data_IF_099208672803
#
_entry.id   IF_099208672803
#
_cell.length_a   1.000
_cell.length_b   1.000
_cell.length_c   1.000
_cell.angle_alpha   90.00
_cell.angle_beta   90.00
_cell.angle_gamma   90.00
#
_symmetry.space_group_name_H-M   'P 1'
#
loop_
_entity.id
_entity.type
_entity.pdbx_description
1 polymer ?
#
# COMPACT_ATOMS: atom_id res chain seq x y z
N UNK A 1 -9.08 -2.50 -20.75
CA UNK A 1 -8.41 -3.01 -19.67
C UNK A 1 -8.43 -2.02 -18.74
N UNK A 2 -8.57 -1.94 -17.47
CA UNK A 2 -8.44 -0.39 -16.64
C UNK A 2 -7.60 -1.19 -15.56
N UNK A 3 -6.93 -1.96 -15.76
CA UNK A 3 -5.31 -2.40 -14.89
C UNK A 3 -4.43 -2.38 -16.00
N UNK A 4 -3.30 -2.04 -15.90
CA UNK A 4 -1.96 -2.20 -16.70
C UNK A 4 -1.01 -2.52 -15.73
N UNK A 5 -0.27 -3.29 -16.32
CA UNK A 5 0.55 -4.04 -15.55
C UNK A 5 2.05 -3.85 -16.47
N UNK A 6 3.08 -2.58 -15.80
CA UNK A 6 4.32 -3.14 -16.80
C UNK A 6 5.66 -3.80 -15.88
N UNK A 7 6.66 -4.48 -16.08
CA UNK A 7 7.31 -5.05 -15.47
C UNK A 7 8.48 -4.48 -16.10
N UNK A 8 9.92 -3.87 -15.39
CA UNK A 8 10.92 -3.64 -15.79
C UNK A 8 11.77 -3.64 -15.16
N UNK A 9 12.90 -4.57 -15.44
CA UNK A 9 14.00 -5.33 -14.45
C UNK A 9 13.29 -5.90 -13.40
N UNK A 10 13.55 -5.28 -11.95
CA UNK A 10 12.88 -5.82 -10.99
C UNK A 10 11.61 -5.01 -10.44
N UNK A 11 11.06 -4.15 -11.35
CA UNK A 11 9.95 -3.08 -10.86
C UNK A 11 8.81 -3.53 -11.51
N UNK A 12 7.96 -3.88 -11.37
CA UNK A 12 6.49 -4.20 -11.22
C UNK A 12 5.72 -2.57 -10.98
N UNK A 13 5.20 -1.86 -12.48
CA UNK A 13 4.47 -1.23 -12.39
C UNK A 13 2.75 -1.38 -12.53
N UNK A 14 1.95 -0.99 -11.55
CA UNK A 14 0.87 -1.50 -11.77
C UNK A 14 -0.08 -0.11 -11.61
N UNK A 15 -0.83 0.03 -13.06
CA UNK A 15 -1.58 1.04 -13.29
C UNK A 15 -3.40 1.28 -13.24
N UNK A 16 -3.74 1.99 -11.59
CA UNK A 16 -5.18 1.96 -12.22
C UNK A 16 -5.94 2.84 -13.12
N UNK A 17 -6.07 2.52 -14.73
CA UNK A 17 -5.81 3.38 -15.41
C UNK A 17 -7.58 3.50 -16.68
N UNK A 18 -7.99 4.24 -15.86
CA UNK A 18 -9.78 4.48 -15.85
C UNK A 18 -10.09 5.81 -15.18
N UNK A 19 -8.86 6.90 -15.99
CA UNK A 19 -9.13 8.52 -15.70
C UNK A 19 -10.53 9.08 -15.83
N UNK A 20 -11.46 8.66 -16.38
CA UNK A 20 -13.22 9.19 -16.78
C UNK A 20 -13.78 9.18 -15.74
N UNK A 21 -13.12 7.78 -14.58
CA UNK A 21 -14.48 7.62 -13.77
C UNK A 21 -13.57 7.67 -12.24
N UNK A 22 -12.59 8.33 -12.60
CA UNK A 22 -11.32 8.31 -10.96
C UNK A 22 -11.09 7.20 -11.14
N UNK A 23 -10.44 6.36 -11.68
CA UNK A 23 -10.18 4.86 -11.32
C UNK A 23 -11.10 4.25 -10.64
N UNK A 24 -12.44 4.63 -10.02
CA UNK A 24 -13.46 3.63 -9.25
C UNK A 24 -13.44 2.47 -9.85
N UNK A 25 -13.46 1.62 -8.90
CA UNK A 25 -13.45 0.16 -9.13
C UNK A 25 -14.49 -0.48 -9.03
N UNK A 26 -14.76 -1.34 -10.52
CA UNK A 26 -15.55 -2.43 -10.53
C UNK A 26 -15.01 -3.70 -9.92
N UNK A 27 -15.90 -4.54 -9.76
CA UNK A 27 -15.57 -6.07 -9.56
C UNK A 27 -14.67 -6.62 -10.61
N UNK A 28 -14.71 -6.16 -11.97
CA UNK A 28 -13.70 -6.96 -12.83
C UNK A 28 -12.51 -5.92 -12.64
N UNK A 29 -12.55 -4.88 -12.35
CA UNK A 29 -11.24 -4.23 -11.71
C UNK A 29 -10.33 -4.74 -10.68
N UNK A 30 -11.07 -5.16 -9.25
CA UNK A 30 -10.75 -5.79 -8.33
C UNK A 30 -10.17 -7.03 -9.11
N UNK A 31 -10.45 -7.75 -9.79
CA UNK A 31 -10.11 -9.18 -10.23
C UNK A 31 -8.71 -8.69 -10.68
N UNK A 32 -8.95 -8.54 -11.68
CA UNK A 32 -7.42 -7.82 -13.10
C UNK A 32 -6.49 -6.91 -12.18
N UNK A 33 -6.94 -6.26 -11.10
CA UNK A 33 -5.91 -6.15 -10.05
C UNK A 33 -5.07 -7.18 -8.87
N UNK A 34 -6.06 -7.98 -8.70
CA UNK A 34 -4.84 -9.39 -8.22
C UNK A 34 -4.70 -10.24 -8.91
N UNK A 35 -5.30 -9.94 -10.67
CA UNK A 35 -4.18 -10.96 -11.30
C UNK A 35 -3.11 -10.29 -11.71
N UNK A 36 -2.58 -9.02 -11.79
CA UNK A 36 -1.95 -8.25 -11.87
C UNK A 36 -0.38 -8.18 -10.91
N UNK A 37 -1.09 -8.27 -9.75
CA UNK A 37 -0.47 -8.68 -8.22
C UNK A 37 0.15 -9.89 -8.17
N UNK A 38 -0.67 -11.16 -8.63
CA UNK A 38 0.24 -12.53 -8.86
C UNK A 38 1.02 -12.63 -10.21
N UNK A 39 0.67 -11.93 -11.13
CA UNK A 39 1.72 -12.10 -12.58
C UNK A 39 3.01 -10.66 -12.35
N UNK A 40 3.00 -10.81 -11.10
CA UNK A 40 3.77 -9.80 -10.57
C UNK A 40 5.16 -10.69 -9.90
N UNK A 41 4.18 -11.02 -8.92
CA UNK A 41 4.96 -12.32 -7.93
C UNK A 41 5.05 -13.21 -8.78
N UNK A 42 4.64 -14.07 -9.68
CA UNK A 42 5.18 -14.58 -10.43
C UNK A 42 6.28 -14.60 -11.48
N UNK A 43 6.96 -13.27 -11.75
CA UNK A 43 7.98 -12.64 -12.21
C UNK A 43 8.86 -12.23 -11.00
N UNK A 44 8.94 -13.02 -9.82
CA UNK A 44 10.06 -12.54 -8.56
C UNK A 44 10.30 -10.79 -8.88
N UNK A 45 9.75 -10.09 -9.07
CA UNK A 45 9.92 -8.40 -8.82
C UNK A 45 10.25 -8.15 -7.58
N UNK A 46 11.37 -7.35 -7.73
CA UNK A 46 12.02 -6.89 -6.42
C UNK A 46 11.30 -5.33 -5.55
N UNK A 47 10.34 -5.27 -6.46
CA UNK A 47 9.54 -4.43 -5.64
C UNK A 47 8.53 -3.91 -6.68
N UNK A 48 7.17 -3.39 -6.03
CA UNK A 48 5.84 -3.29 -6.61
C UNK A 48 5.26 -1.70 -6.54
N UNK A 49 5.14 -0.82 -7.72
CA UNK A 49 4.74 0.43 -7.47
C UNK A 49 2.97 0.18 -7.91
N UNK A 50 2.04 0.72 -7.08
CA UNK A 50 0.80 1.02 -7.32
C UNK A 50 0.46 2.37 -7.62
N UNK A 51 -0.05 2.54 -8.73
CA UNK A 51 -0.44 4.06 -8.83
C UNK A 51 -1.71 4.59 -10.10
N UNK A 52 -2.48 5.28 -9.75
CA UNK A 52 -3.79 5.82 -10.42
C UNK A 52 -3.07 6.25 -11.74
N UNK A 53 -3.88 6.64 -13.02
CA UNK A 53 -3.71 7.36 -14.09
C UNK A 53 -4.95 8.73 -14.10
N UNK A 54 -4.10 9.62 -14.42
CA UNK A 54 -4.78 10.94 -14.51
C UNK A 54 -5.09 11.72 -13.02
N UNK A 55 -5.46 12.32 -12.81
CA UNK A 55 -5.67 13.41 -11.44
C UNK A 55 -6.61 12.34 -10.36
N UNK A 56 -6.77 11.09 -10.11
CA UNK A 56 -7.05 10.68 -9.28
C UNK A 56 -6.04 9.59 -8.65
N UNK A 57 -5.78 9.14 -7.56
CA UNK A 57 -5.18 7.55 -7.41
C UNK A 57 -7.06 6.73 -7.38
N UNK A 58 -7.54 6.66 -7.07
CA UNK A 58 -9.08 5.91 -6.75
C UNK A 58 -9.83 6.16 -6.26
N UNK A 59 -11.00 6.84 -6.56
CA UNK A 59 -12.13 7.07 -5.79
C UNK A 59 -12.88 6.10 -5.01
N UNK A 60 -12.61 5.50 -5.02
CA UNK A 60 -13.88 3.99 -4.35
C UNK A 60 -14.03 2.98 -5.22
N UNK A 61 -15.30 2.51 -4.70
CA UNK A 61 -16.15 1.46 -5.10
C UNK A 61 -16.63 2.23 -6.63
N UNK A 62 -17.00 1.83 -7.59
CA UNK A 62 -17.72 1.91 -8.91
C UNK A 62 -19.30 1.99 -8.28
N UNK A 63 -19.94 2.72 -7.60
CA UNK A 63 -21.71 2.64 -7.66
C UNK A 63 -22.68 2.87 -8.27
N UNK A 64 -22.00 3.15 -9.71
CA UNK A 64 -22.77 4.40 -10.73
C UNK A 64 -23.46 3.26 -11.14
N UNK A 65 -24.20 1.67 -10.87
CA UNK A 65 -24.69 0.48 -11.48
C UNK A 65 -25.60 -0.04 -10.37
N UNK A 66 -24.97 0.45 -8.69
CA UNK A 66 -25.34 -0.22 -7.75
C UNK A 66 -26.96 0.13 -7.44
N UNK A 67 -27.71 -1.31 -7.46
CA UNK A 67 -29.06 -0.60 -7.08
C UNK A 67 -28.97 -1.18 -5.27
N UNK A 68 -29.32 -0.07 -4.96
CA UNK A 68 -28.94 0.14 -2.89
C UNK A 68 -30.02 -1.29 -2.63
N UNK A 69 -30.99 -1.15 -3.10
CA UNK A 69 -32.61 -2.78 -2.36
C UNK A 69 -31.86 -4.14 -2.32
N UNK A 70 -30.70 -4.26 -3.42
CA UNK A 70 -30.46 -5.75 -3.47
C UNK A 70 -29.05 -5.86 -3.63
N UNK A 71 -28.51 -4.31 -3.13
CA UNK A 71 -26.86 -4.69 -2.73
C UNK A 71 -26.18 -5.32 -1.64
N UNK A 72 -25.61 -6.60 -1.35
CA UNK A 72 -24.66 -7.02 -0.80
C UNK A 72 -23.39 -6.55 -0.28
N UNK A 73 -23.29 -5.55 0.35
CA UNK A 73 -21.89 -4.50 0.70
C UNK A 73 -21.36 -5.65 1.76
N UNK A 74 -21.78 -6.44 2.35
CA UNK A 74 -21.19 -7.46 3.25
C UNK A 74 -20.37 -8.71 2.23
N UNK A 75 -20.70 -8.95 1.21
CA UNK A 75 -20.44 -10.12 0.29
C UNK A 75 -19.44 -9.47 -0.31
N UNK A 76 -19.54 -8.53 -1.19
CA UNK A 76 -18.72 -7.54 -1.90
C UNK A 76 -17.25 -7.08 -0.98
N UNK A 77 -17.72 -6.38 0.65
CA UNK A 77 -16.17 -6.10 1.06
C UNK A 77 -15.83 -7.55 2.07
N UNK A 78 -16.52 -8.50 2.05
CA UNK A 78 -15.90 -10.03 2.42
C UNK A 78 -15.42 -10.45 1.19
N UNK A 79 -15.45 -11.05 -0.04
CA UNK A 79 -15.34 -11.60 -0.75
C UNK A 79 -14.41 -11.15 -1.74
N UNK A 80 -14.68 -9.85 -1.82
CA UNK A 80 -14.32 -9.50 -3.24
C UNK A 80 -12.89 -8.12 -2.43
N UNK A 81 -13.21 -7.44 -1.86
CA UNK A 81 -12.28 -5.88 -1.47
C UNK A 81 -11.04 -7.02 -0.30
N UNK A 82 -11.75 -7.61 0.21
CA UNK A 82 -10.78 -7.71 1.60
C UNK A 82 -9.65 -9.02 1.38
N UNK A 83 -10.15 -10.28 0.46
CA UNK A 83 -8.86 -10.62 -0.15
C UNK A 83 -7.78 -9.99 -1.12
N UNK A 84 -8.45 -9.00 -1.65
CA UNK A 84 -7.56 -8.20 -2.62
C UNK A 84 -6.22 -7.66 -1.53
N UNK A 85 -7.05 -6.76 -0.63
CA UNK A 85 -6.14 -5.96 0.48
C UNK A 85 -5.29 -7.02 1.35
N UNK A 86 -5.43 -8.30 1.47
CA UNK A 86 -4.57 -9.20 2.08
C UNK A 86 -3.55 -9.80 1.07
N UNK A 87 -3.81 -9.91 0.01
CA UNK A 87 -3.02 -10.30 -1.09
C UNK A 87 -1.77 -8.58 -1.63
N UNK A 88 -2.23 -7.65 -1.59
CA UNK A 88 -1.43 -6.52 -1.25
C UNK A 88 -0.85 -6.86 -0.26
N UNK A 89 -0.84 -6.69 1.12
CA UNK A 89 -0.78 -6.67 2.12
C UNK A 89 0.54 -7.65 2.45
N UNK A 90 0.28 -8.94 2.26
CA UNK A 90 0.89 -10.06 1.98
C UNK A 90 1.84 -9.86 0.71
N UNK A 91 2.55 -9.39 -0.16
CA UNK A 91 3.18 -9.38 -1.19
C UNK A 91 4.27 -9.18 -0.92
N UNK A 92 5.24 -10.40 -1.36
CA UNK A 92 6.64 -11.14 -1.39
C UNK A 92 7.52 -10.01 -1.28
N UNK A 93 7.65 -8.85 -1.85
CA UNK A 93 8.69 -7.35 -1.65
C UNK A 93 8.11 -6.34 -1.57
N UNK A 94 8.29 -5.36 -1.00
CA UNK A 94 8.29 -4.12 -0.60
C UNK A 94 7.31 -3.61 -1.84
N UNK A 95 6.02 -2.83 -1.55
CA UNK A 95 5.23 -2.16 -2.42
C UNK A 95 4.47 -0.90 -1.88
N UNK A 96 4.68 -0.23 -2.95
CA UNK A 96 4.83 1.67 -2.63
C UNK A 96 3.23 1.89 -3.31
N UNK A 97 2.56 2.91 -3.05
CA UNK A 97 2.04 3.48 -3.52
C UNK A 97 2.10 4.52 -3.65
N UNK A 98 1.89 5.43 -5.34
CA UNK A 98 1.90 6.99 -5.68
C UNK A 98 0.43 7.31 -5.89
N UNK A 99 0.07 8.40 -4.69
CA UNK A 99 -1.36 8.43 -5.10
C UNK A 99 -1.39 9.88 -4.70
N UNK A 100 -2.28 10.00 -5.98
CA UNK A 100 -2.89 11.79 -6.59
C UNK A 100 -4.48 12.17 -6.37
N UNK A 101 -5.01 13.18 -6.38
CA UNK A 101 -6.18 13.49 -5.92
C UNK A 101 -7.08 12.75 -5.42
N UNK A 102 -8.17 12.11 -5.48
CA UNK A 102 -8.96 10.78 -5.02
C UNK A 102 -7.67 9.96 -4.44
N UNK A 103 -8.26 9.53 -3.35
CA UNK A 103 -7.92 8.11 -2.81
C UNK A 103 -9.05 8.01 -1.20
N UNK A 104 -10.14 7.45 -2.02
CA UNK A 104 -11.13 7.61 -1.55
C UNK A 104 -11.79 5.89 -0.77
N UNK A 105 -12.54 5.24 -0.06
CA UNK A 105 -13.46 4.28 -0.23
C UNK A 105 -12.11 3.28 -0.33
N UNK A 106 -12.32 2.08 -1.07
CA UNK A 106 -11.92 1.04 -1.52
C UNK A 106 -10.23 1.73 -2.08
N UNK A 107 -9.89 3.00 -2.76
CA UNK A 107 -9.01 3.34 -2.67
C UNK A 107 -8.04 3.88 -1.70
N UNK A 108 -8.82 4.15 -0.24
CA UNK A 108 -7.84 4.38 0.65
C UNK A 108 -7.11 2.83 1.12
N UNK A 109 -8.29 1.96 0.59
CA UNK A 109 -8.11 0.41 1.34
C UNK A 109 -6.54 0.25 0.74
N UNK A 110 -6.87 0.13 -0.40
CA UNK A 110 -5.46 -0.15 -1.35
C UNK A 110 -4.17 0.77 -0.53
N UNK A 111 -4.13 1.92 -0.11
CA UNK A 111 -3.39 2.67 0.15
C UNK A 111 -2.62 1.83 1.49
N UNK A 112 -3.99 1.79 2.33
CA UNK A 112 -3.42 1.07 3.53
C UNK A 112 -2.70 -0.20 3.64
N UNK A 113 -3.01 -1.22 2.52
CA UNK A 113 -2.26 -2.47 2.18
C UNK A 113 -1.06 -2.41 1.67
N UNK A 114 -0.89 -0.91 1.16
CA UNK A 114 0.70 -0.98 0.41
C UNK A 114 1.72 -0.68 1.82
N UNK A 115 2.74 -0.82 1.93
CA UNK A 115 3.91 -1.14 2.70
C UNK A 115 4.42 0.17 3.07
N UNK A 116 4.64 1.07 1.68
CA UNK A 116 5.11 2.81 1.66
C UNK A 116 4.25 3.27 1.15
N UNK A 117 3.53 4.44 1.28
CA UNK A 117 2.56 5.13 0.74
C UNK A 117 3.45 6.90 0.54
N UNK A 118 3.21 7.12 -0.78
CA UNK A 118 3.89 8.60 -0.85
C UNK A 118 2.29 9.50 -1.39
N UNK A 119 2.10 10.64 -0.96
CA UNK A 119 0.77 11.17 -1.20
C UNK A 119 1.45 12.75 -1.94
N UNK A 120 0.74 12.91 -3.03
CA UNK A 120 0.54 14.72 -3.41
C UNK A 120 -0.26 15.16 -2.35
N UNK A 121 0.56 16.26 -1.85
CA UNK A 121 0.67 17.37 -0.99
C UNK A 121 -0.92 17.79 -0.77
N UNK A 122 -1.83 17.81 -2.13
CA UNK A 122 -2.88 18.49 -2.13
C UNK A 122 -3.61 17.02 -2.19
N UNK A 123 -3.57 16.28 -1.96
CA UNK A 123 -4.31 14.45 -2.66
C UNK A 123 -5.82 14.95 -1.21
N UNK A 124 -6.71 14.01 -1.58
CA UNK A 124 -7.62 13.70 -0.84
C UNK A 124 -7.90 12.67 -0.45
N UNK A 125 -7.86 12.63 0.93
CA UNK A 125 -7.53 11.27 1.83
C UNK A 125 -8.83 11.52 2.35
N UNK A 126 -9.16 10.12 2.60
CA UNK A 126 -10.87 9.96 3.49
C UNK A 126 -11.88 8.71 2.81
N UNK A 127 -12.87 8.98 3.13
CA UNK A 127 -14.02 8.38 2.97
C UNK A 127 -15.13 9.40 3.29
N UNK A 128 -15.88 9.95 2.59
CA UNK A 128 -17.39 10.91 2.53
C UNK A 128 -18.61 9.98 2.42
N UNK A 129 -18.67 8.79 3.53
CA UNK A 129 -19.70 7.62 3.01
C UNK A 129 -21.03 8.44 4.08
N UNK A 130 -20.65 9.16 5.27
CA UNK A 130 -21.89 9.97 6.02
C UNK A 130 -22.66 10.27 4.83
N UNK A 131 -22.44 11.30 3.74
CA UNK A 131 -23.09 11.42 2.89
C UNK A 131 -23.81 10.16 2.21
N UNK A 132 -23.35 9.39 2.41
CA UNK A 132 -24.38 7.97 1.53
C UNK A 132 -25.14 7.44 2.69
N UNK A 133 -24.63 7.94 4.05
CA UNK A 133 -25.60 6.83 4.84
C UNK A 133 -24.76 5.45 5.35
N UNK A 134 -23.53 5.25 4.70
CA UNK A 134 -22.65 4.51 5.32
C UNK A 134 -21.46 4.33 6.17
N UNK A 135 -21.07 3.92 6.51
CA UNK A 135 -19.57 3.76 7.38
C UNK A 135 -18.57 3.71 6.67
N UNK A 136 -17.53 4.05 7.42
CA UNK A 136 -15.82 3.82 7.03
C UNK A 136 -15.74 2.44 6.48
N UNK A 137 -14.80 1.89 5.85
CA UNK A 137 -14.65 0.35 5.42
C UNK A 137 -13.05 0.17 5.66
N UNK A 138 -12.38 -0.87 5.00
CA UNK A 138 -11.32 -1.20 4.01
C UNK A 138 -10.10 -0.75 4.79
N UNK A 139 -10.18 -0.72 6.34
CA UNK A 139 -9.25 -0.47 6.92
C UNK A 139 -9.45 0.92 7.95
N UNK A 140 -10.31 1.74 6.74
CA UNK A 140 -9.98 3.19 7.56
C UNK A 140 -10.86 3.63 8.68
N UNK A 141 -10.87 2.94 9.44
CA UNK A 141 -11.64 2.86 11.42
C UNK A 141 -10.11 2.32 11.56
N UNK A 142 -9.58 1.60 11.51
CA UNK A 142 -8.33 0.85 12.51
C UNK A 142 -7.20 1.66 12.17
N UNK A 143 -6.84 2.73 10.79
CA UNK A 143 -6.14 3.49 10.12
C UNK A 143 -6.44 4.93 11.42
N UNK A 144 -7.49 5.09 11.43
CA UNK A 144 -7.79 6.84 11.64
C UNK A 144 -7.43 6.66 13.06
N UNK A 145 -8.27 5.58 13.45
CA UNK A 145 -8.14 5.88 15.45
C UNK A 145 -6.75 5.12 15.74
N UNK A 146 -5.84 4.57 15.30
CA UNK A 146 -4.43 4.03 15.53
C UNK A 146 -3.84 5.58 15.51
N UNK A 147 -3.86 6.58 14.62
CA UNK A 147 -3.37 7.64 14.24
C UNK A 147 -3.84 9.15 14.72
N UNK A 148 -5.51 9.43 14.50
CA UNK A 148 -5.70 10.31 14.85
C UNK A 148 -6.51 10.42 16.23
N UNK A 149 -6.66 9.09 17.03
CA UNK A 149 -7.51 9.04 17.91
C UNK A 149 -8.65 9.40 17.87
N UNK A 150 -9.52 8.84 18.88
CA UNK A 150 -11.18 8.58 18.72
C UNK A 150 -11.86 10.06 18.67
N UNK A 151 -11.50 11.20 18.99
CA UNK A 151 -12.35 12.31 18.70
C UNK A 151 -12.39 12.79 16.93
N UNK A 152 -10.44 12.93 16.82
CA UNK A 152 -10.43 13.71 15.20
C UNK A 152 -11.35 11.93 14.11
N UNK A 153 -10.94 11.30 14.57
CA UNK A 153 -11.72 9.94 13.58
C UNK A 153 -13.48 10.62 13.76
N UNK A 154 -14.22 10.15 14.54
CA UNK A 154 -15.27 10.96 14.63
C UNK A 154 -15.60 11.95 13.92
N UNK A 155 -14.42 13.01 14.22
CA UNK A 155 -15.21 14.18 13.27
C UNK A 155 -14.82 14.07 11.66
N UNK A 156 -14.05 13.61 11.33
CA UNK A 156 -14.01 12.79 9.92
C UNK A 156 -15.28 12.58 9.63
N UNK A 157 -15.32 11.19 10.37
CA UNK A 157 -16.42 10.54 10.01
C UNK A 157 -17.84 11.20 9.81
N UNK A 158 -18.25 11.98 10.52
CA UNK A 158 -19.18 12.46 11.09
C UNK A 158 -19.67 13.71 9.70
N UNK A 159 -18.64 14.10 9.74
CA UNK A 159 -18.66 15.63 8.97
C UNK A 159 -18.61 14.90 7.64
N UNK A 160 -18.05 13.75 7.21
CA UNK A 160 -17.43 13.52 5.74
C UNK A 160 -16.24 14.54 5.25
N UNK A 161 -15.67 15.39 6.14
CA UNK A 161 -14.24 15.51 5.27
C UNK A 161 -13.39 15.37 4.83
N UNK A 162 -12.89 15.34 4.31
CA UNK A 162 -11.42 14.72 3.23
C UNK A 162 -10.18 16.14 4.20
N UNK A 163 -9.17 14.78 4.42
CA UNK A 163 -7.73 15.64 4.68
C UNK A 163 -7.06 15.43 3.43
N UNK A 164 -6.23 17.07 3.37
CA UNK A 164 -4.87 16.91 2.53
C UNK A 164 -4.17 15.61 2.62
N UNK A 165 -3.46 15.21 1.76
CA UNK A 165 -2.05 14.62 1.37
C UNK A 165 -1.52 15.16 2.78
N UNK A 166 -0.54 16.62 2.54
CA UNK A 166 -0.02 17.16 3.20
C UNK A 166 -0.57 16.45 5.05
N UNK A 167 -2.14 16.84 4.84
CA UNK A 167 -2.34 16.86 6.47
C UNK A 167 -2.41 15.36 6.67
N UNK A 168 -2.99 14.37 6.38
CA UNK A 168 -2.59 13.03 6.46
C UNK A 168 -0.89 12.43 6.18
N UNK A 169 -0.10 13.10 5.82
CA UNK A 169 1.29 13.05 6.86
C UNK A 169 1.68 13.35 7.78
N UNK A 170 1.37 14.65 8.17
CA UNK A 170 1.25 15.34 9.59
C UNK A 170 0.73 14.43 10.61
N UNK A 171 -0.29 14.11 10.06
CA UNK A 171 -1.21 13.38 11.16
C UNK A 171 -0.42 11.97 11.25
N UNK A 172 0.51 11.11 10.30
CA UNK A 172 1.42 9.91 10.81
C UNK A 172 0.63 8.84 9.81
N UNK A 173 -1.27 9.88 9.45
CA UNK A 173 -1.33 8.44 8.70
C UNK A 173 -0.84 7.57 7.33
N UNK A 174 0.12 8.62 6.66
CA UNK A 174 0.92 7.81 5.63
C UNK A 174 2.64 8.42 5.58
N UNK A 175 3.39 7.91 4.44
CA UNK A 175 4.93 8.02 4.41
C UNK A 175 5.53 9.23 4.20
N UNK A 176 4.93 9.95 3.08
CA UNK A 176 5.38 11.66 2.97
C UNK A 176 4.52 12.13 1.95
N UNK A 177 4.23 13.58 1.78
CA UNK A 177 3.34 14.18 1.30
C UNK A 177 4.84 15.11 0.27
N UNK A 178 4.57 14.85 -0.93
CA UNK A 178 5.51 15.82 -2.03
C UNK A 178 4.60 16.44 -3.09
N UNK A 179 4.87 17.56 -3.96
CA UNK A 179 4.37 18.23 -4.62
C UNK A 179 4.09 17.59 -6.02
N UNK A 180 2.73 17.15 -6.34
CA UNK A 180 2.07 16.97 -7.54
C UNK A 180 2.87 16.24 -8.93
N UNK A 181 3.46 17.36 -9.30
CA UNK A 181 4.42 17.48 -9.87
C UNK A 181 5.37 16.09 -9.99
N UNK A 182 5.99 16.55 -8.96
CA UNK A 182 7.17 15.41 -8.36
C UNK A 182 6.62 13.96 -7.85
N UNK A 183 6.16 13.97 -7.54
CA UNK A 183 5.34 12.37 -6.73
C UNK A 183 5.87 11.37 -7.49
N UNK A 184 5.24 10.91 -8.60
CA UNK A 184 5.81 9.94 -9.40
C UNK A 184 7.27 9.61 -9.67
N UNK A 185 8.22 10.79 -10.33
CA UNK A 185 9.20 10.25 -10.38
C UNK A 185 10.24 10.04 -9.09
N UNK A 186 9.59 10.70 -7.82
CA UNK A 186 10.52 10.41 -6.44
C UNK A 186 9.69 9.10 -5.97
N UNK A 187 8.69 8.79 -6.58
CA UNK A 187 8.30 7.38 -6.09
C UNK A 187 9.53 6.40 -7.09
N UNK A 188 9.18 6.79 -8.29
CA UNK A 188 9.67 5.79 -8.85
C UNK A 188 11.35 5.48 -8.63
N UNK A 189 12.63 6.43 -8.34
CA UNK A 189 13.13 6.71 -7.69
C UNK A 189 13.75 5.32 -6.53
N UNK A 190 12.36 5.49 -5.55
CA UNK A 190 12.55 5.09 -4.16
C UNK A 190 12.38 2.97 -4.43
N UNK A 191 11.17 3.09 -5.68
CA UNK A 191 11.12 1.82 -6.11
C UNK A 191 11.69 1.08 -6.49
N UNK A 192 12.80 1.61 -7.80
CA UNK A 192 13.71 1.31 -8.21
C UNK A 192 15.22 0.79 -6.76
N UNK A 193 15.45 1.62 -6.33
CA UNK A 193 16.14 1.82 -5.09
C UNK A 193 16.09 0.37 -4.24
N UNK A 194 14.62 0.41 -3.96
CA UNK A 194 13.93 -1.00 -3.11
C UNK A 194 13.99 -2.18 -4.12
N UNK A 195 14.21 -2.17 -4.78
CA UNK A 195 14.13 -3.45 -5.53
C UNK A 195 15.07 -4.05 -6.25
N UNK A 196 16.48 -3.58 -5.89
CA UNK A 196 17.42 -4.21 -5.54
C UNK A 196 18.40 -4.03 -4.49
N UNK A 197 17.58 -4.04 -3.28
CA UNK A 197 18.01 -3.95 -1.79
C UNK A 197 17.46 -5.78 -1.24
N UNK A 198 17.92 -5.78 -0.10
CA UNK A 198 18.40 -6.81 0.49
C UNK A 198 16.91 -7.74 0.83
N UNK A 199 16.52 -7.91 0.06
CA UNK A 199 14.45 -8.20 -0.42
C UNK A 199 14.22 -9.30 1.42
N UNK A 200 15.33 -10.22 1.37
CA UNK A 200 14.85 -11.20 2.82
C UNK A 200 14.91 -10.04 4.05
N UNK A 201 16.19 -9.33 4.31
CA UNK A 201 16.08 -7.93 4.95
C UNK A 201 14.67 -7.40 4.93
N UNK A 202 14.05 -7.20 4.30
CA UNK A 202 12.84 -6.32 3.60
C UNK A 202 11.69 -6.93 4.42
N UNK A 203 11.40 -7.99 3.74
CA UNK A 203 10.43 -9.18 4.24
C UNK A 203 10.56 -9.43 5.92
N UNK A 204 11.80 -10.16 6.52
CA UNK A 204 11.58 -10.20 7.51
C UNK A 204 10.91 -8.47 8.70
N UNK A 205 12.03 -7.95 8.00
CA UNK A 205 11.00 -6.60 8.65
C UNK A 205 9.50 -6.19 8.22
N UNK A 206 8.76 -6.60 7.22
CA UNK A 206 7.97 -6.46 6.97
C UNK A 206 6.96 -7.27 7.61
N UNK A 207 7.72 -8.51 8.20
CA UNK A 207 6.28 -8.91 8.65
C UNK A 207 6.75 -9.24 10.57
N UNK A 208 7.51 -8.19 11.10
CA UNK A 208 7.43 -8.22 12.06
C UNK A 208 6.71 -6.55 12.45
N UNK A 209 6.45 -5.90 11.62
CA UNK A 209 5.68 -4.73 11.43
C UNK A 209 4.31 -5.14 11.51
N UNK A 210 4.03 -6.12 10.65
CA UNK A 210 2.68 -6.56 10.53
C UNK A 210 2.19 -7.32 12.00
N UNK A 211 3.56 -7.90 12.94
CA UNK A 211 3.05 -8.66 14.08
C UNK A 211 2.70 -8.00 15.16
N UNK A 212 3.67 -6.32 15.00
CA UNK A 212 3.29 -5.24 15.83
C UNK A 212 1.71 -4.48 15.36
N UNK A 213 1.80 -4.86 14.15
CA UNK A 213 0.15 -3.81 13.70
C UNK A 213 -1.05 -4.62 13.93
N UNK A 214 -0.72 -6.07 13.84
CA UNK A 214 -1.99 -7.03 13.51
C UNK A 214 -2.40 -7.56 15.10
N UNK A 215 -1.32 -8.28 15.53
CA UNK A 215 -1.26 -9.15 16.67
C UNK A 215 -0.35 -7.98 17.92
N UNK A 216 -0.33 -6.90 17.76
CA UNK A 216 -0.38 -5.91 19.35
C UNK A 216 0.77 -6.68 20.07
N UNK A 217 1.62 -7.33 19.18
CA UNK A 217 2.66 -8.11 20.27
C UNK A 217 3.33 -6.19 20.65
N UNK A 218 4.07 -6.96 22.33
CA UNK A 218 4.87 -5.50 23.14
C UNK A 218 6.16 -5.38 22.77
N UNK A 219 6.33 -4.52 23.82
CA UNK A 219 7.98 -4.17 23.14
C UNK A 219 9.55 -4.93 23.05
N UNK A 220 9.09 -5.67 24.43
CA UNK A 220 10.14 -7.32 24.32
C UNK A 220 9.38 -8.18 23.70
N UNK A 221 8.23 -8.93 23.32
CA UNK A 221 8.31 -9.98 22.19
C UNK A 221 8.68 -9.32 21.00
N UNK A 222 8.48 -7.99 20.35
CA UNK A 222 9.40 -7.69 19.10
C UNK A 222 10.20 -8.20 19.52
N UNK A 223 11.41 -7.20 20.46
CA UNK A 223 12.82 -7.35 20.41
C UNK A 223 13.20 -9.07 20.37
N UNK A 224 12.48 -10.14 21.10
CA UNK A 224 12.45 -11.37 20.62
C UNK A 224 12.54 -12.00 19.67
N UNK A 225 11.38 -11.84 18.37
CA UNK A 225 11.45 -12.15 17.19
C UNK A 225 12.44 -11.05 16.44
N UNK A 226 12.74 -10.07 17.02
CA UNK A 226 14.09 -9.23 16.11
C UNK A 226 15.20 -10.47 15.64
N UNK A 227 15.40 -10.21 17.26
CA UNK A 227 16.72 -11.38 17.98
C UNK A 227 16.87 -12.60 16.60
N UNK A 228 15.30 -13.30 16.60
CA UNK A 228 15.31 -14.68 15.72
C UNK A 228 15.43 -14.01 14.32
N UNK A 229 14.64 -13.09 13.67
CA UNK A 229 14.92 -12.73 12.38
C UNK A 229 16.50 -12.09 11.91
N UNK A 230 17.01 -11.17 13.00
CA UNK A 230 18.10 -11.34 12.66
C UNK A 230 19.71 -12.82 12.65
N UNK A 231 19.37 -13.42 13.53
CA UNK A 231 20.22 -14.79 13.37
C UNK A 231 19.58 -15.66 12.11
N UNK A 232 18.51 -15.44 11.73
CA UNK A 232 18.13 -16.63 10.61
C UNK A 232 18.99 -15.45 9.24
N UNK A 233 18.46 -14.13 9.58
CA UNK A 233 18.99 -13.31 8.05
C UNK A 233 20.64 -13.09 8.09
N UNK A 234 21.62 -13.47 9.31
CA UNK A 234 22.97 -13.87 9.60
C UNK A 234 23.69 -14.66 8.55
N UNK A 235 22.90 -15.52 7.83
CA UNK A 235 23.02 -17.07 7.41
C UNK A 235 22.50 -16.56 5.72
N UNK A 236 22.33 -15.91 5.21
CA UNK A 236 21.98 -15.64 4.04
C UNK A 236 23.40 -14.86 3.36
N UNK A 237 23.19 -14.63 1.72
CA UNK A 237 24.57 -14.56 1.18
C UNK A 237 24.22 -12.63 1.44
N UNK A 238 22.88 -12.04 1.21
CA UNK A 238 23.04 -11.04 1.11
C UNK A 238 23.55 -9.94 2.66
N UNK A 239 23.13 -10.74 3.51
CA UNK A 239 23.72 -10.22 4.86
C UNK A 239 25.32 -10.32 4.58
N UNK A 240 26.00 -11.46 4.30
CA UNK A 240 27.68 -11.68 3.92
C UNK A 240 27.94 -10.63 2.94
N UNK A 241 27.22 -10.27 1.78
CA UNK A 241 27.43 -9.46 1.12
C UNK A 241 27.34 -7.77 1.45
N UNK A 242 26.41 -7.73 2.61
CA UNK A 242 26.53 -6.27 2.72
C UNK A 242 27.61 -5.62 3.98
N UNK A 243 27.71 -6.82 4.67
CA UNK A 243 28.90 -6.37 5.54
C UNK A 243 30.61 -6.59 5.05
N UNK A 244 30.52 -7.19 3.82
CA UNK A 244 31.63 -7.19 3.04
C UNK A 244 32.02 -5.92 2.10
N UNK A 245 30.53 -5.88 1.63
CA UNK A 245 30.89 -4.09 0.72
C UNK A 245 30.91 -3.30 1.78
N UNK A 246 30.54 -2.72 2.86
CA UNK A 246 30.78 -1.91 4.13
C UNK A 246 32.02 -1.74 4.51
N UNK A 247 32.99 -3.16 4.54
CA UNK A 247 34.12 -2.97 5.02
C UNK A 247 34.89 -2.66 3.74
N UNK A 248 34.75 -2.78 2.79
CA UNK A 248 35.37 -2.30 1.23
C UNK A 248 35.01 -1.33 0.90
N UNK A 249 34.36 -0.34 1.60
CA UNK A 249 33.48 1.02 1.35
C UNK A 249 33.28 0.87 -0.05
N UNK A 250 32.73 -0.57 -0.46
CA UNK A 250 31.72 0.13 -1.68
C UNK A 250 30.46 -0.26 -1.92
N UNK A 251 29.53 -0.16 -2.84
CA UNK A 251 28.32 -0.15 -2.62
C UNK A 251 27.97 -1.51 -2.36
N UNK A 252 27.04 -2.55 -2.07
CA UNK A 252 26.08 -3.53 -1.88
C UNK A 252 25.58 -4.22 -3.53
N UNK A 253 25.87 -5.18 -3.89
CA UNK A 253 24.90 -6.14 -5.05
C UNK A 253 24.58 -7.01 -4.16
N UNK A 254 23.24 -6.45 -3.88
CA UNK A 254 22.15 -7.71 -3.49
C UNK A 254 21.58 -8.94 -4.46
N UNK A 255 21.39 -9.77 -3.95
CA UNK A 255 20.98 -11.03 -5.61
C UNK A 255 19.68 -11.65 -4.94
N UNK A 256 19.23 -11.20 -3.78
CA UNK A 256 18.13 -12.04 -3.22
C UNK A 256 18.47 -13.69 -3.00
N UNK A 257 17.37 -14.79 -2.42
CA UNK A 257 17.65 -15.81 -2.06
C UNK A 257 17.11 -15.99 -3.84
N UNK A 258 17.94 -16.66 -4.83
CA UNK A 258 17.62 -17.63 -5.92
C UNK A 258 16.53 -18.54 -5.61
N UNK A 259 15.36 -18.36 -5.98
CA UNK A 259 14.29 -19.04 -5.19
C UNK A 259 13.81 -19.29 -6.90
#
# INVERSE_FOLDING_TARGET
MSIDLTITGRVAEIVLNAPERLNAMTDDDLTDLGSAFTQAQEAHVGAVLLRGEGRAFCAGRDISNVVPATDDATAYLSNRVTPLLRQISAFPAPTFAAATGACLGVGLGLLIACDVVYVADNAKIGSPFANLGATLDSGGHALFFERLGAHRTLDLIFTAELMSGAEAVSAGLFSRAVAEAELLEFTRERVVRASTGAIEAFLASKALVRELRDERIGLWASVDHENVEQGALCKTDDYHEGFAAFQQKRPPVFRGSER
#
